data_IF_367724991344
#
_entry.id   IF_367724991344
#
_cell.length_a   1.000
_cell.length_b   1.000
_cell.length_c   1.000
_cell.angle_alpha   90.00
_cell.angle_beta   90.00
_cell.angle_gamma   90.00
#
_symmetry.space_group_name_H-M   'P 1'
#
loop_
_entity.id
_entity.type
_entity.pdbx_description
1 polymer ?
#
# COMPACT_ATOMS: atom_id res chain seq x y z
N UNK A 1 25.81 22.06 2.98
CA UNK A 1 24.23 21.41 3.44
C UNK A 1 24.50 19.90 2.91
N UNK A 2 24.56 18.55 4.12
CA UNK A 2 24.81 17.34 3.22
C UNK A 2 23.47 17.15 2.77
N UNK A 3 23.11 16.61 1.25
CA UNK A 3 21.88 16.24 0.67
C UNK A 3 20.84 15.42 1.82
N UNK A 4 19.24 15.61 1.22
CA UNK A 4 18.91 14.57 2.40
C UNK A 4 19.11 13.32 1.90
N UNK A 5 19.64 12.63 0.96
CA UNK A 5 19.55 11.10 0.83
C UNK A 5 21.26 10.73 2.00
N UNK A 6 21.90 11.72 2.11
CA UNK A 6 22.91 11.05 2.98
C UNK A 6 22.47 11.16 4.34
N UNK A 7 21.56 11.95 4.72
CA UNK A 7 20.90 11.90 5.69
C UNK A 7 20.43 10.70 6.36
N UNK A 8 19.83 9.81 5.21
CA UNK A 8 19.03 8.39 5.11
C UNK A 8 19.83 7.37 5.39
N UNK A 9 20.92 7.39 4.47
CA UNK A 9 22.24 7.40 4.81
C UNK A 9 22.66 6.60 5.89
N UNK A 10 22.92 7.60 6.47
CA UNK A 10 22.92 7.41 8.25
C UNK A 10 21.90 6.73 8.86
N UNK A 11 20.99 7.06 8.78
CA UNK A 11 19.64 6.63 9.45
C UNK A 11 19.84 5.30 9.32
N UNK A 12 20.14 4.65 7.82
CA UNK A 12 19.99 3.38 7.40
C UNK A 12 20.93 2.50 8.04
N UNK A 13 22.21 2.89 8.51
CA UNK A 13 23.37 2.10 9.02
C UNK A 13 22.99 2.30 10.32
N UNK A 14 21.64 2.33 11.11
CA UNK A 14 21.03 2.11 11.97
C UNK A 14 21.27 0.43 12.80
N UNK A 15 21.45 -0.28 13.46
CA UNK A 15 21.86 -1.69 13.57
C UNK A 15 20.26 -1.74 13.46
N UNK A 16 19.02 -1.25 14.08
CA UNK A 16 17.76 -1.53 14.61
C UNK A 16 17.13 -1.41 13.03
N UNK A 17 17.37 -0.25 12.33
CA UNK A 17 17.12 0.34 10.47
C UNK A 17 17.63 -0.85 9.67
N UNK A 18 18.72 -1.02 9.87
CA UNK A 18 19.58 -2.22 8.86
C UNK A 18 18.57 -3.36 8.94
N UNK A 19 18.76 -4.29 10.63
CA UNK A 19 17.87 -5.34 10.49
C UNK A 19 16.73 -5.30 9.98
N UNK A 20 15.83 -3.92 9.86
CA UNK A 20 14.57 -4.65 9.70
C UNK A 20 14.02 -4.15 8.48
N UNK A 21 15.55 -3.28 7.41
CA UNK A 21 15.45 -3.01 6.05
C UNK A 21 16.39 -4.87 5.58
N UNK A 22 16.49 -5.60 6.21
CA UNK A 22 16.97 -6.89 5.80
C UNK A 22 16.19 -7.72 5.82
N UNK A 23 15.20 -7.86 7.17
CA UNK A 23 14.05 -8.12 7.14
C UNK A 23 12.75 -8.43 6.02
N UNK A 24 12.71 -6.88 5.83
CA UNK A 24 11.85 -6.57 4.85
C UNK A 24 12.00 -7.07 3.26
N UNK A 25 13.85 -7.04 2.96
CA UNK A 25 13.81 -7.68 1.93
C UNK A 25 14.09 -8.82 1.52
N UNK A 26 14.19 -9.76 2.69
CA UNK A 26 14.17 -11.26 3.17
C UNK A 26 12.82 -11.39 2.58
N UNK A 27 11.51 -10.82 3.20
CA UNK A 27 10.26 -10.96 2.90
C UNK A 27 9.49 -10.83 1.48
N UNK A 28 9.87 -9.81 1.09
CA UNK A 28 9.87 -9.23 -0.49
C UNK A 28 10.18 -10.62 -1.31
N UNK A 29 11.67 -11.29 -1.14
CA UNK A 29 11.58 -12.02 -1.86
C UNK A 29 11.26 -13.53 -1.54
N UNK A 30 10.90 -13.74 -0.63
CA UNK A 30 9.90 -14.83 -0.01
C UNK A 30 8.35 -14.51 -1.03
N UNK A 31 7.92 -13.71 -1.36
CA UNK A 31 6.92 -13.00 -1.85
C UNK A 31 7.14 -13.74 -3.21
N UNK A 32 8.03 -12.91 -3.75
CA UNK A 32 8.35 -12.87 -4.82
C UNK A 32 8.77 -14.32 -5.71
N UNK A 33 8.72 -15.28 -4.85
CA UNK A 33 9.16 -16.81 -5.00
C UNK A 33 7.98 -18.04 -4.47
N UNK A 34 6.72 -17.13 -4.24
CA UNK A 34 5.97 -17.85 -3.54
C UNK A 34 5.16 -18.50 -4.52
N UNK A 35 4.61 -19.78 -4.73
CA UNK A 35 4.10 -20.48 -5.60
C UNK A 35 2.61 -20.19 -5.58
N UNK A 36 2.20 -20.21 -4.59
CA UNK A 36 0.88 -19.63 -4.57
C UNK A 36 0.24 -18.57 -5.29
N UNK A 37 1.44 -17.79 -5.02
CA UNK A 37 0.87 -15.75 -5.76
C UNK A 37 1.52 -15.94 -6.38
N UNK A 38 2.34 -16.80 -7.44
CA UNK A 38 2.93 -16.33 -8.62
C UNK A 38 1.64 -16.74 -9.50
N UNK A 39 0.89 -17.84 -9.84
CA UNK A 39 -0.18 -18.42 -9.86
C UNK A 39 -1.10 -17.28 -10.24
N UNK A 40 -1.38 -16.45 -8.83
CA UNK A 40 -2.78 -15.69 -8.81
C UNK A 40 -2.55 -14.32 -8.64
N UNK A 41 -0.80 -13.66 -9.42
CA UNK A 41 -0.63 -12.26 -9.01
C UNK A 41 -1.36 -11.04 -9.21
N UNK A 42 -2.14 -11.56 -10.17
CA UNK A 42 -3.33 -10.00 -10.54
C UNK A 42 -4.08 -10.08 -9.46
N UNK A 43 -4.62 -11.40 -8.87
CA UNK A 43 -5.89 -11.20 -7.13
C UNK A 43 -4.45 -10.51 -6.35
N UNK A 44 -3.59 -11.34 -6.07
CA UNK A 44 -3.00 -11.25 -5.30
C UNK A 44 -2.45 -9.64 -4.84
N UNK A 45 -2.62 -8.94 -6.18
CA UNK A 45 -1.78 -7.40 -6.78
C UNK A 45 -3.34 -6.51 -5.76
N UNK A 46 -4.44 -6.75 -6.87
CA UNK A 46 -5.78 -6.63 -6.66
C UNK A 46 -5.92 -6.99 -5.02
N UNK A 47 -6.12 -7.66 -4.14
CA UNK A 47 -6.31 -7.31 -2.68
C UNK A 47 -5.21 -6.75 -1.71
N UNK A 48 -4.15 -6.58 -2.77
CA UNK A 48 -2.82 -5.87 -1.66
C UNK A 48 -3.49 -4.27 -1.59
N UNK A 49 -3.73 -4.20 -3.18
CA UNK A 49 -4.32 -2.53 -3.39
C UNK A 49 -5.63 -2.20 -2.20
N UNK A 50 -6.68 -3.31 -2.17
CA UNK A 50 -7.33 -3.07 -1.30
C UNK A 50 -6.87 -2.93 -0.09
N UNK A 51 -6.09 -3.83 0.63
CA UNK A 51 -5.83 -3.21 1.52
C UNK A 51 -4.70 -2.19 2.11
N UNK A 52 -3.72 -1.71 1.01
CA UNK A 52 -3.23 -0.78 1.04
C UNK A 52 -4.11 0.34 0.43
N UNK A 53 -5.19 0.78 0.63
CA UNK A 53 -6.10 2.17 0.69
C UNK A 53 -7.01 1.99 1.86
N UNK A 54 -7.03 0.69 2.25
CA UNK A 54 -7.71 0.53 3.64
C UNK A 54 -6.86 1.14 4.65
N UNK A 55 -5.49 0.49 4.46
CA UNK A 55 -4.45 1.28 5.55
C UNK A 55 -4.35 2.41 5.60
N UNK A 56 -4.42 2.79 4.37
CA UNK A 56 -3.88 4.18 4.22
C UNK A 56 -5.30 5.47 4.98
N UNK A 57 -6.34 5.35 4.01
CA UNK A 57 -7.29 5.75 4.76
C UNK A 57 -8.14 5.64 6.39
N UNK A 58 -7.27 4.80 6.81
CA UNK A 58 -7.71 4.45 8.22
C UNK A 58 -5.93 5.19 8.92
N UNK A 59 -5.51 5.51 8.55
CA UNK A 59 -4.12 6.43 9.11
C UNK A 59 -4.08 7.95 8.76
N UNK A 60 -5.14 8.54 7.98
CA UNK A 60 -5.81 10.01 7.89
C UNK A 60 -7.26 9.62 8.68
N UNK A 61 -7.30 8.76 9.58
CA UNK A 61 -8.56 8.46 10.44
C UNK A 61 -9.79 8.04 10.02
N UNK A 62 -9.94 7.95 8.58
CA UNK A 62 -11.17 7.10 7.76
C UNK A 62 -11.20 5.50 8.35
N UNK A 63 -11.53 4.89 9.26
CA UNK A 63 -11.54 3.49 9.82
C UNK A 63 -12.94 3.30 9.65
N UNK A 64 -12.88 2.83 8.51
CA UNK A 64 -13.63 1.55 7.78
C UNK A 64 -13.45 -0.06 7.99
N UNK A 65 -14.76 -1.34 7.89
CA UNK A 65 -14.05 -2.34 7.86
C UNK A 65 -13.36 -2.85 6.04
N UNK A 66 -12.34 -3.71 6.23
CA UNK A 66 -12.00 -3.49 4.98
C UNK A 66 -12.87 -3.94 3.77
N UNK A 67 -13.71 -5.25 4.10
CA UNK A 67 -14.65 -5.26 3.07
C UNK A 67 -16.03 -4.16 2.75
N UNK A 68 -15.38 -3.19 3.14
CA UNK A 68 -16.32 -2.36 2.82
C UNK A 68 -15.63 -1.81 1.68
N UNK A 69 -14.22 -1.13 2.08
CA UNK A 69 -13.48 -0.75 0.97
C UNK A 69 -13.18 -1.63 -0.14
N UNK A 70 -13.24 -2.83 0.11
CA UNK A 70 -13.42 -4.35 -1.21
C UNK A 70 -13.85 -4.11 -1.79
N UNK A 71 -15.25 -3.99 -1.22
CA UNK A 71 -16.86 -4.40 -2.29
C UNK A 71 -16.93 -2.63 -2.80
N UNK A 72 -16.24 -1.76 -2.62
CA UNK A 72 -16.31 -0.09 -3.36
C UNK A 72 -15.23 -0.29 -4.74
N UNK A 73 -14.22 -0.72 -4.30
CA UNK A 73 -13.21 -0.76 -5.31
C UNK A 73 -13.99 -2.21 -6.29
N UNK A 74 -14.25 -3.16 -6.15
CA UNK A 74 -14.93 -3.86 -6.77
C UNK A 74 -16.19 -3.94 -7.59
N UNK A 75 -16.75 -2.43 -6.79
CA UNK A 75 -18.25 -2.38 -7.32
C UNK A 75 -19.50 -3.06 -7.03
N UNK A 76 -19.44 -3.61 -5.80
CA UNK A 76 -19.95 -4.54 -5.54
C UNK A 76 -21.25 -4.06 -4.34
N UNK A 77 -20.85 -2.49 -4.03
CA UNK A 77 -21.43 -1.22 -3.76
C UNK A 77 -21.48 0.01 -3.52
N UNK A 78 -22.30 1.04 -3.92
CA UNK A 78 -21.77 2.03 -4.35
C UNK A 78 -21.59 3.11 -3.06
N UNK A 79 -20.63 4.06 -3.97
CA UNK A 79 -20.08 4.76 -3.12
C UNK A 79 -21.19 6.03 -2.40
N UNK A 80 -20.62 5.99 -0.76
CA UNK A 80 -21.99 6.69 -0.11
C UNK A 80 -21.37 8.25 -1.01
N UNK A 81 -22.65 9.19 -0.65
CA UNK A 81 -22.60 10.36 -0.52
C UNK A 81 -21.18 11.02 -0.19
N UNK A 82 -20.79 11.86 -0.30
CA UNK A 82 -19.64 12.82 0.13
C UNK A 82 -19.46 13.39 1.68
N UNK A 83 -18.78 12.46 2.50
CA UNK A 83 -18.39 13.22 3.97
C UNK A 83 -17.23 13.07 3.98
N UNK A 84 -15.90 13.51 5.07
CA UNK A 84 -14.84 13.68 5.23
C UNK A 84 -14.25 12.45 5.40
N UNK A 85 -14.66 11.31 5.92
CA UNK A 85 -14.91 9.75 5.68
C UNK A 85 -14.75 9.43 4.49
N UNK A 86 -16.10 9.29 3.79
CA UNK A 86 -15.39 8.31 2.36
C UNK A 86 -15.00 9.39 1.38
N UNK A 87 -14.44 10.48 1.37
CA UNK A 87 -13.50 11.77 1.01
C UNK A 87 -12.59 11.03 0.81
N UNK A 88 -11.41 10.93 2.29
CA UNK A 88 -10.10 10.08 2.71
C UNK A 88 -10.44 8.94 1.88
N UNK A 89 -11.27 8.05 2.47
CA UNK A 89 -11.61 6.47 1.13
C UNK A 89 -11.56 6.68 -0.22
N UNK A 90 -12.03 7.15 -0.62
CA UNK A 90 -11.84 7.71 -2.46
C UNK A 90 -10.83 7.91 -2.71
N UNK A 91 -9.70 9.11 -1.59
CA UNK A 91 -8.78 9.44 -1.94
C UNK A 91 -7.72 8.35 -1.99
N UNK A 92 -7.63 7.95 -0.79
CA UNK A 92 -6.93 6.48 -0.79
C UNK A 92 -6.62 5.23 -2.03
N UNK A 93 -8.17 4.88 -1.83
CA UNK A 93 -8.43 3.98 -3.06
C UNK A 93 -7.76 4.69 -4.47
N UNK A 94 -8.00 5.93 -5.03
CA UNK A 94 -7.43 6.23 -6.05
C UNK A 94 -5.93 6.91 -6.01
N UNK A 95 -5.43 7.25 -5.33
CA UNK A 95 -4.11 7.15 -4.96
C UNK A 95 -3.32 5.89 -5.07
N UNK A 96 -3.79 4.88 -4.59
CA UNK A 96 -3.09 3.73 -4.54
C UNK A 96 -3.27 3.04 -6.03
N UNK A 97 -4.30 3.10 -6.91
CA UNK A 97 -4.64 2.79 -8.28
C UNK A 97 -3.73 4.15 -9.17
N UNK A 98 -3.47 5.09 -9.29
CA UNK A 98 -2.23 5.64 -9.37
C UNK A 98 -1.08 5.37 -9.24
N UNK A 99 -0.60 4.82 -8.12
CA UNK A 99 0.43 4.50 -7.81
C UNK A 99 0.80 2.98 -9.21
N UNK A 100 0.15 2.38 -9.52
CA UNK A 100 0.18 1.33 -11.05
C UNK A 100 0.65 1.87 -11.67
N UNK A 101 -0.06 2.80 -11.97
CA UNK A 101 -0.35 3.57 -13.25
C UNK A 101 1.38 4.54 -13.33
N UNK A 102 1.99 4.78 -12.61
CA UNK A 102 3.23 5.50 -12.82
C UNK A 102 4.16 4.61 -12.38
N UNK A 103 3.82 3.23 -11.36
CA UNK A 103 5.26 2.59 -11.49
C UNK A 103 6.15 1.68 -12.66
N UNK A 104 5.72 2.15 -13.91
CA UNK A 104 6.36 1.24 -14.99
C UNK A 104 7.19 2.45 -15.88
N UNK A 105 6.69 3.93 -14.81
CA UNK A 105 7.74 5.46 -15.07
C UNK A 105 8.85 5.66 -14.40
N UNK A 106 9.26 4.99 -13.65
CA UNK A 106 10.32 5.09 -12.09
C UNK A 106 10.99 3.80 -12.64
#
# INVERSE_FOLDING_TARGET
>A
MSAPADSLLLVAAWPRVATACAAAREAGTRLRFHEGLRRRIPEAAAESRVRGAWSSAALDGARVPVEVVRNLVTGRSAWPPGDATWDRVRGAVQVTAEAERVGPLL
#
